data_IF_929150438128
#
_entry.id   IF_929150438128
#
_cell.length_a   1.000
_cell.length_b   1.000
_cell.length_c   1.000
_cell.angle_alpha   90.00
_cell.angle_beta   90.00
_cell.angle_gamma   90.00
#
_symmetry.space_group_name_H-M   'P 1'
#
loop_
_entity.id
_entity.type
_entity.pdbx_description
1 polymer ?
#
# COMPACT_ATOMS: atom_id res chain seq x y z
N UNK A 1 2.50 -29.83 28.09
CA UNK A 1 3.03 -28.66 28.51
C UNK A 1 3.69 -29.04 26.74
N UNK A 2 4.60 -29.86 26.64
CA UNK A 2 5.82 -29.90 25.17
C UNK A 2 4.80 -29.60 23.79
N UNK A 3 3.55 -30.45 23.75
CA UNK A 3 3.05 -30.38 22.52
C UNK A 3 2.19 -29.29 22.03
N UNK A 4 1.82 -28.28 23.12
CA UNK A 4 1.51 -26.89 22.86
C UNK A 4 2.14 -26.17 22.65
N UNK A 5 3.44 -25.97 22.88
CA UNK A 5 4.34 -25.39 22.08
C UNK A 5 4.90 -25.51 20.79
N UNK A 6 5.25 -27.09 20.65
CA UNK A 6 5.12 -27.04 19.10
C UNK A 6 4.19 -27.04 18.26
N UNK A 7 2.89 -27.33 18.50
CA UNK A 7 1.96 -26.97 17.45
C UNK A 7 1.59 -25.53 17.63
N UNK A 8 1.92 -24.56 18.73
CA UNK A 8 2.24 -23.02 18.62
C UNK A 8 2.83 -22.56 17.24
N UNK A 9 4.15 -23.14 17.34
CA UNK A 9 6.00 -23.10 16.40
C UNK A 9 5.31 -23.54 15.17
N UNK A 10 4.42 -24.44 14.46
CA UNK A 10 4.40 -24.93 13.27
C UNK A 10 3.06 -23.74 12.89
N UNK A 11 2.27 -23.73 13.58
CA UNK A 11 1.33 -22.40 13.67
C UNK A 11 1.44 -21.27 12.82
N UNK A 12 2.72 -21.16 13.73
CA UNK A 12 3.13 -19.51 13.19
C UNK A 12 3.90 -19.47 12.13
N UNK A 13 4.70 -20.75 11.86
CA UNK A 13 5.69 -20.95 10.51
C UNK A 13 4.55 -21.03 9.70
N UNK A 14 3.55 -21.89 9.42
CA UNK A 14 2.45 -21.41 8.53
C UNK A 14 1.85 -20.65 8.29
N UNK A 15 1.66 -19.85 9.10
CA UNK A 15 1.03 -18.48 8.88
C UNK A 15 1.89 -17.39 8.46
N UNK A 16 2.96 -17.21 8.87
CA UNK A 16 4.49 -16.97 8.09
C UNK A 16 4.62 -17.13 6.49
N UNK A 17 4.44 -18.19 5.99
CA UNK A 17 5.14 -18.91 5.36
C UNK A 17 3.61 -18.52 3.97
N UNK A 18 2.03 -18.88 4.96
CA UNK A 18 1.28 -18.31 3.82
C UNK A 18 1.07 -17.23 3.84
N UNK A 19 1.76 -16.16 4.56
CA UNK A 19 1.21 -14.46 4.56
C UNK A 19 2.21 -14.32 3.56
N UNK A 20 3.61 -14.85 3.64
CA UNK A 20 4.81 -14.36 2.58
C UNK A 20 4.11 -14.70 0.87
N UNK A 21 3.44 -15.99 0.95
CA UNK A 21 2.82 -16.24 -0.54
C UNK A 21 2.05 -15.81 -0.71
N UNK A 22 1.18 -15.58 -0.28
CA UNK A 22 -0.30 -13.75 -0.59
C UNK A 22 0.64 -13.22 -0.31
N UNK A 23 1.13 -12.02 0.11
CA UNK A 23 1.91 -10.91 -0.34
C UNK A 23 2.80 -10.83 -1.70
N UNK A 24 3.42 -12.27 -2.03
CA UNK A 24 4.06 -12.60 -3.02
C UNK A 24 3.19 -12.51 -4.69
N UNK A 25 1.88 -13.28 -4.43
CA UNK A 25 1.02 -13.34 -5.38
C UNK A 25 0.46 -12.09 -5.60
N UNK A 26 -0.10 -11.40 -4.18
CA UNK A 26 -0.76 -10.16 -4.59
C UNK A 26 0.21 -9.10 -5.10
N UNK A 27 1.07 -8.88 -5.22
CA UNK A 27 2.66 -8.16 -5.56
C UNK A 27 2.43 -8.71 -7.40
N UNK A 28 2.66 -9.93 -7.51
CA UNK A 28 3.19 -10.46 -8.69
C UNK A 28 1.80 -10.27 -9.46
N UNK A 29 0.26 -10.46 -8.92
CA UNK A 29 -1.22 -10.22 -9.80
C UNK A 29 -1.23 -8.29 -9.81
N UNK A 30 -0.89 -7.46 -9.28
CA UNK A 30 -0.43 -6.38 -9.64
C UNK A 30 -0.26 -5.37 -10.28
N UNK A 31 1.81 -6.14 -10.52
CA UNK A 31 2.43 -5.95 -11.20
C UNK A 31 2.12 -6.04 -12.82
N UNK A 32 1.71 -7.16 -12.62
CA UNK A 32 1.09 -7.99 -14.42
C UNK A 32 -0.09 -7.01 -14.81
N UNK A 33 -1.07 -6.42 -13.51
CA UNK A 33 -1.78 -5.66 -14.06
C UNK A 33 -1.40 -4.40 -14.76
N UNK A 34 -0.20 -4.09 -13.96
CA UNK A 34 0.34 -2.50 -14.53
C UNK A 34 0.83 -2.48 -15.63
N UNK A 35 1.69 -3.51 -15.91
CA UNK A 35 2.31 -3.91 -17.33
C UNK A 35 1.31 -3.90 -18.20
N UNK A 36 0.33 -4.99 -17.99
CA UNK A 36 -0.78 -5.05 -19.03
C UNK A 36 -1.57 -3.70 -19.16
N UNK A 37 -1.91 -3.23 -18.11
CA UNK A 37 -2.55 -1.79 -18.40
C UNK A 37 -1.82 -0.48 -18.64
N UNK A 38 -0.38 -0.41 -18.34
CA UNK A 38 0.73 0.82 -18.40
C UNK A 38 1.87 0.62 -18.96
N UNK A 39 2.20 1.57 -19.90
CA UNK A 39 3.67 1.08 -20.34
C UNK A 39 5.08 0.79 -19.14
N UNK A 40 5.73 -0.12 -19.53
CA UNK A 40 6.92 -0.97 -18.12
C UNK A 40 7.69 0.21 -17.29
N UNK A 41 7.66 1.68 -18.00
CA UNK A 41 8.43 2.67 -17.30
C UNK A 41 7.36 2.82 -15.89
N UNK A 42 6.30 2.69 -16.15
CA UNK A 42 5.26 3.43 -14.89
C UNK A 42 5.17 2.11 -13.79
N UNK A 43 5.96 0.68 -14.16
CA UNK A 43 5.06 -0.38 -13.64
C UNK A 43 6.86 -0.02 -12.41
N UNK A 44 7.91 0.29 -13.10
CA UNK A 44 8.52 0.74 -11.96
C UNK A 44 8.75 1.43 -11.46
N UNK A 45 8.12 2.62 -11.38
CA UNK A 45 7.98 3.72 -10.29
C UNK A 45 6.49 3.24 -9.27
N UNK A 46 6.16 2.15 -9.85
CA UNK A 46 4.24 1.29 -9.02
C UNK A 46 5.26 0.18 -8.01
N UNK A 47 6.08 -0.56 -8.60
CA UNK A 47 7.18 -1.64 -8.28
C UNK A 47 7.99 -0.92 -6.72
N UNK A 48 8.76 0.09 -6.77
CA UNK A 48 9.42 0.65 -5.95
C UNK A 48 8.57 1.36 -4.84
N UNK A 49 7.52 2.29 -5.00
CA UNK A 49 6.51 2.78 -4.05
C UNK A 49 5.82 1.34 -3.59
N UNK A 50 5.16 0.47 -3.83
CA UNK A 50 5.23 -0.35 -2.85
C UNK A 50 5.68 -1.20 -2.33
N UNK A 51 7.21 -1.93 -2.42
CA UNK A 51 8.09 -1.85 -1.89
C UNK A 51 8.34 -1.03 -0.64
N UNK A 52 8.23 0.62 -0.74
CA UNK A 52 8.58 1.28 0.13
C UNK A 52 7.68 1.07 1.55
N UNK A 53 6.39 1.11 0.74
CA UNK A 53 4.97 1.14 1.67
C UNK A 53 5.13 -0.15 2.69
N UNK A 54 5.43 -1.07 1.90
CA UNK A 54 5.06 -2.32 2.56
C UNK A 54 6.49 -2.32 3.78
N UNK A 55 7.70 -1.61 3.52
CA UNK A 55 9.12 -1.86 4.04
C UNK A 55 9.20 -1.11 5.49
N UNK A 56 8.50 0.16 5.24
CA UNK A 56 8.20 1.29 6.43
C UNK A 56 7.13 0.58 7.34
N UNK A 57 5.65 0.34 6.41
CA UNK A 57 4.97 -0.61 7.56
C UNK A 57 5.55 -1.19 8.35
N UNK A 58 6.07 -2.30 7.77
CA UNK A 58 6.72 -3.82 8.90
C UNK A 58 7.70 -3.54 9.70
N UNK A 59 8.76 -2.29 9.21
CA UNK A 59 9.34 -1.42 9.71
C UNK A 59 9.05 -0.76 11.08
N UNK A 60 7.90 -0.13 11.03
CA UNK A 60 7.48 0.48 12.42
C UNK A 60 6.72 -0.59 13.01
N UNK A 61 6.44 -1.72 12.57
CA UNK A 61 5.70 -2.92 13.61
C UNK A 61 6.75 -3.64 14.02
N UNK A 62 7.77 -3.63 13.55
CA UNK A 62 9.05 -4.00 13.95
C UNK A 62 10.23 -3.33 15.09
N UNK A 63 10.29 -1.97 14.69
CA UNK A 63 10.41 -0.74 15.66
C UNK A 63 9.97 -1.33 17.40
N UNK A 64 8.34 -0.84 17.01
CA UNK A 64 7.52 -1.39 18.17
C UNK A 64 7.33 -2.21 18.68
N UNK A 65 8.26 -3.53 18.23
CA UNK A 65 7.82 -4.84 18.38
C UNK A 65 6.33 -5.54 18.99
N UNK A 66 5.37 -4.85 18.26
CA UNK A 66 4.40 -5.17 18.04
C UNK A 66 4.10 -7.09 17.02
N UNK A 67 3.18 -7.67 18.24
CA UNK A 67 3.31 -9.00 17.56
C UNK A 67 2.20 -9.08 16.15
N UNK A 68 3.10 -9.83 15.14
CA UNK A 68 2.74 -10.19 13.57
C UNK A 68 1.64 -11.10 13.69
N UNK A 69 0.72 -10.76 13.34
CA UNK A 69 -0.91 -11.75 13.54
C UNK A 69 -1.41 -11.60 12.04
N UNK A 70 -2.16 -12.83 11.84
CA UNK A 70 -2.85 -12.42 10.77
C UNK A 70 -3.58 -11.28 10.42
N UNK A 71 -4.13 -10.58 11.10
CA UNK A 71 -4.39 -9.66 11.12
C UNK A 71 -4.19 -8.44 10.33
N UNK A 72 -2.86 -8.41 10.90
CA UNK A 72 -1.44 -7.55 10.10
C UNK A 72 -1.07 -7.90 8.48
N UNK A 73 -1.05 -9.55 8.38
CA UNK A 73 -1.04 -9.60 7.13
C UNK A 73 -2.09 -9.19 6.40
N UNK A 74 -2.95 -9.07 6.49
CA UNK A 74 -4.40 -8.81 5.68
C UNK A 74 -4.44 -7.36 5.35
N UNK A 75 -3.78 -6.61 6.44
CA UNK A 75 -3.67 -4.98 6.69
C UNK A 75 -2.57 -4.48 5.85
N UNK A 76 -1.24 -5.23 5.42
CA UNK A 76 -0.23 -5.04 4.46
C UNK A 76 -0.93 -5.63 2.90
N UNK A 77 -1.68 -6.79 2.86
CA UNK A 77 -2.31 -6.81 2.05
C UNK A 77 -3.42 -5.88 1.34
N UNK A 78 -4.16 -4.87 1.83
CA UNK A 78 -5.34 -4.26 1.97
C UNK A 78 -4.35 -2.77 1.95
N UNK A 79 -3.34 -2.45 2.11
CA UNK A 79 -2.28 -1.51 1.99
C UNK A 79 -1.88 -1.20 0.81
N UNK A 80 -1.01 -3.01 0.19
CA UNK A 80 -0.51 -2.83 -1.05
C UNK A 80 -1.98 -2.21 -2.31
N UNK A 81 -3.16 -2.94 -1.86
CA UNK A 81 -4.51 -2.59 -3.02
C UNK A 81 -4.86 -0.95 -2.65
N UNK A 82 -4.90 -0.44 -1.27
CA UNK A 82 -4.87 1.16 -1.45
C UNK A 82 -3.99 1.66 -2.02
N UNK A 83 -2.68 2.26 -1.82
CA UNK A 83 -1.61 2.17 -1.79
C UNK A 83 -1.68 2.35 -3.61
N UNK A 84 -1.58 1.31 -4.52
CA UNK A 84 -1.80 1.16 -6.02
C UNK A 84 -3.27 1.72 -6.40
N UNK A 85 -4.43 2.35 -5.45
CA UNK A 85 -5.25 3.15 -6.32
C UNK A 85 -4.97 4.20 -6.87
N UNK A 86 -4.24 4.66 -5.73
CA UNK A 86 -3.89 6.52 -5.98
C UNK A 86 -3.03 6.46 -7.12
N UNK A 87 -1.94 5.37 -7.19
CA UNK A 87 -0.76 5.41 -8.07
C UNK A 87 -1.22 5.07 -10.06
N UNK A 88 -2.22 4.15 -9.39
CA UNK A 88 -3.11 4.06 -11.03
C UNK A 88 -3.91 4.82 -11.32
N UNK A 89 -4.14 5.75 -10.38
CA UNK A 89 -5.07 7.23 -10.57
C UNK A 89 -3.91 7.94 -11.00
N UNK A 90 -3.01 8.90 -10.56
CA UNK A 90 -2.09 9.70 -11.10
C UNK A 90 -1.80 9.10 -12.62
N UNK A 91 -1.05 7.96 -12.62
CA UNK A 91 -0.60 6.94 -14.16
C UNK A 91 -1.59 7.75 -15.33
N UNK A 92 -2.77 7.28 -14.72
CA UNK A 92 -3.77 7.51 -16.19
C UNK A 92 -3.97 8.62 -16.40
N UNK A 93 -4.12 9.33 -15.46
CA UNK A 93 -3.67 11.28 -15.43
C UNK A 93 -2.72 11.18 -16.29
N UNK A 94 -1.41 11.09 -16.09
CA UNK A 94 -0.38 11.33 -16.56
C UNK A 94 -0.47 11.15 -18.14
N UNK A 95 -1.06 9.60 -18.22
CA UNK A 95 -1.22 9.22 -19.79
C UNK A 95 -1.62 9.56 -20.74
N UNK A 96 -3.21 10.72 -19.92
CA UNK A 96 -4.19 11.14 -20.73
C UNK A 96 -3.74 12.82 -20.88
N UNK A 97 -2.62 13.20 -19.88
CA UNK A 97 -2.01 14.61 -20.48
C UNK A 97 -0.75 14.30 -21.63
N UNK A 98 -0.15 13.26 -21.84
CA UNK A 98 0.88 12.86 -22.49
C UNK A 98 0.10 13.29 -24.06
N UNK A 99 -0.47 12.64 -24.23
CA UNK A 99 -1.77 12.14 -25.37
C UNK A 99 -2.41 13.98 -25.62
N UNK A 100 -2.36 14.33 -24.73
CA UNK A 100 -3.11 16.11 -24.99
C UNK A 100 -1.80 17.34 -25.37
N UNK A 101 -0.86 17.15 -24.49
CA UNK A 101 0.34 17.98 -24.70
C UNK A 101 1.71 16.78 -24.95
N UNK A 102 1.76 17.26 -26.32
CA UNK A 102 3.45 17.07 -26.84
C UNK A 102 4.45 17.71 -27.05
N UNK A 103 4.40 19.23 -26.57
CA UNK A 103 5.86 19.79 -26.36
C UNK A 103 5.98 20.56 -25.15
N UNK A 104 5.57 19.87 -24.10
CA UNK A 104 6.11 19.89 -22.54
C UNK A 104 6.53 18.66 -22.16
N UNK A 105 7.76 19.60 -21.32
CA UNK A 105 8.83 18.60 -20.92
C UNK A 105 8.09 17.29 -19.81
N UNK A 106 8.34 16.23 -19.47
CA UNK A 106 7.85 14.85 -19.16
C UNK A 106 7.38 15.32 -17.17
N UNK A 107 8.44 16.16 -16.73
CA UNK A 107 8.24 17.00 -15.54
C UNK A 107 7.26 17.64 -15.21
N UNK A 108 7.07 18.52 -15.92
CA UNK A 108 5.97 19.47 -15.83
C UNK A 108 4.34 19.20 -15.67
N UNK A 109 4.44 17.97 -16.71
CA UNK A 109 3.44 17.06 -17.03
C UNK A 109 3.01 15.93 -16.34
N UNK A 110 4.38 15.38 -15.53
CA UNK A 110 3.85 14.73 -14.14
C UNK A 110 3.10 16.21 -12.82
N UNK A 111 3.98 17.04 -12.97
CA UNK A 111 3.47 17.74 -12.05
C UNK A 111 2.00 18.46 -11.90
N UNK A 112 1.53 18.85 -13.24
CA UNK A 112 0.21 19.35 -13.78
C UNK A 112 -0.82 17.87 -13.56
N UNK A 113 -0.65 16.84 -14.13
CA UNK A 113 -0.95 15.55 -13.74
C UNK A 113 -1.64 15.10 -12.05
N UNK A 114 -0.69 15.40 -11.32
CA UNK A 114 -0.41 15.25 -9.73
C UNK A 114 -1.59 16.26 -9.33
N UNK A 115 -1.42 17.42 -9.45
CA UNK A 115 -2.21 18.31 -9.19
C UNK A 115 -3.77 18.41 -9.41
N UNK A 116 -4.29 17.80 -10.63
CA UNK A 116 -4.95 17.42 -11.06
C UNK A 116 -5.81 16.48 -10.41
N UNK A 117 -4.96 15.73 -9.49
CA UNK A 117 -5.30 14.37 -8.96
C UNK A 117 -5.23 14.58 -7.31
N UNK A 118 -4.64 15.83 -7.12
CA UNK A 118 -4.33 16.01 -5.77
C UNK A 118 -5.50 16.07 -4.54
N UNK A 119 -7.00 16.84 -4.98
CA UNK A 119 -7.99 16.94 -4.40
C UNK A 119 -8.68 15.61 -4.19
N UNK A 120 -8.64 14.91 -5.00
CA UNK A 120 -9.56 13.69 -4.79
C UNK A 120 -8.73 12.41 -3.98
N UNK A 121 -7.29 12.51 -4.26
CA UNK A 121 -6.30 11.77 -3.39
C UNK A 121 -6.82 12.19 -1.92
N UNK A 122 -6.24 13.63 -1.52
CA UNK A 122 -6.56 13.96 0.05
C UNK A 122 -7.80 13.84 0.58
N UNK A 123 -8.52 13.87 -0.51
CA UNK A 123 -10.08 13.74 0.18
C UNK A 123 -10.38 12.18 0.03
N UNK A 124 -10.00 11.01 -0.65
CA UNK A 124 -9.94 9.68 -0.44
C UNK A 124 -9.08 9.05 0.75
N UNK A 125 -8.29 9.79 0.75
CA UNK A 125 -7.21 9.68 2.23
C UNK A 125 -7.36 10.23 3.36
N UNK A 126 -8.09 11.25 3.60
CA UNK A 126 -9.11 12.26 4.95
C UNK A 126 -9.64 11.02 5.19
N UNK A 127 -11.04 10.85 4.49
CA UNK A 127 -12.09 9.86 4.51
C UNK A 127 -11.56 8.40 5.16
N UNK A 128 -11.01 7.66 4.31
CA UNK A 128 -10.60 6.56 4.68
C UNK A 128 -9.82 6.26 6.62
N UNK A 129 -9.12 7.43 6.37
CA UNK A 129 -8.48 7.75 7.76
C UNK A 129 -9.26 8.19 8.88
N UNK A 130 -10.33 8.76 8.63
CA UNK A 130 -11.30 8.90 9.61
C UNK A 130 -11.81 7.91 9.84
N UNK A 131 -12.09 6.99 9.09
CA UNK A 131 -12.85 5.61 9.30
C UNK A 131 -11.86 4.56 10.35
N UNK A 132 -10.95 4.78 9.76
CA UNK A 132 -9.65 3.63 10.63
C UNK A 132 -9.33 4.39 12.25
N UNK A 133 -9.10 5.58 12.11
CA UNK A 133 -9.59 6.18 13.62
C UNK A 133 -10.50 5.79 14.37
N UNK A 134 -11.79 5.97 13.68
CA UNK A 134 -13.05 5.48 14.17
C UNK A 134 -12.83 3.86 14.56
N UNK A 135 -12.42 2.91 14.43
CA UNK A 135 -12.12 1.77 14.33
C UNK A 135 -10.79 1.67 15.42
N UNK A 136 -9.90 2.53 14.84
CA UNK A 136 -8.84 2.36 16.22
C UNK A 136 -9.48 2.61 17.78
N UNK A 137 -9.88 3.76 17.95
CA UNK A 137 -10.73 4.16 19.41
C UNK A 137 -11.85 2.95 19.84
N UNK A 138 -12.41 2.62 18.58
CA UNK A 138 -14.01 1.82 19.35
C UNK A 138 -13.70 0.51 19.16
N UNK A 139 -13.03 -0.33 18.09
CA UNK A 139 -12.98 -1.18 17.54
C UNK A 139 -12.34 -2.36 18.48
N UNK A 140 -11.80 -2.16 19.96
CA UNK A 140 -11.08 -2.87 20.41
C UNK A 140 -10.06 -3.66 20.45
N UNK A 141 -9.82 -4.71 21.41
CA UNK A 141 -8.02 -4.65 21.47
C UNK A 141 -7.92 -5.42 20.06
N UNK A 142 -8.63 -6.42 19.61
CA UNK A 142 -8.80 -7.37 18.16
C UNK A 142 -7.91 -6.24 17.54
N UNK A 143 -8.39 -4.91 16.78
CA UNK A 143 -8.40 -4.51 15.63
C UNK A 143 -7.34 -3.53 15.79
N UNK A 144 -6.72 -3.18 17.23
CA UNK A 144 -6.11 -2.01 16.89
C UNK A 144 -4.74 -2.32 15.86
N UNK A 145 -4.54 -3.27 16.35
CA UNK A 145 -3.03 -3.92 15.85
C UNK A 145 -3.30 -3.63 13.73
N UNK A 146 -4.41 -4.20 13.16
CA UNK A 146 -4.93 -3.90 12.22
C UNK A 146 -5.26 -2.20 11.87
N UNK A 147 -6.18 -1.83 12.61
CA UNK A 147 -6.50 -0.07 12.28
C UNK A 147 -5.14 0.64 12.40
N UNK A 148 -4.15 0.28 13.22
CA UNK A 148 -2.76 1.08 13.19
C UNK A 148 -1.81 0.99 12.22
N UNK A 149 -1.75 -0.77 11.42
CA UNK A 149 -0.81 -0.85 10.50
C UNK A 149 -1.75 -0.17 9.43
N UNK A 150 -3.04 -0.04 9.04
CA UNK A 150 -4.02 0.50 8.06
C UNK A 150 -3.65 2.16 8.05
N UNK A 151 -3.54 2.79 9.03
CA UNK A 151 -3.24 4.49 9.31
C UNK A 151 -1.87 4.43 8.98
N UNK A 152 -1.25 3.55 9.30
CA UNK A 152 0.61 3.82 8.31
C UNK A 152 0.07 3.84 6.95
N UNK A 153 -0.02 2.74 6.63
CA UNK A 153 0.01 2.03 5.27
C UNK A 153 -0.22 3.44 4.73
N UNK A 154 -1.67 4.04 5.29
CA UNK A 154 -2.79 5.11 4.15
C UNK A 154 -2.01 6.03 3.96
N UNK A 155 -1.35 6.77 5.15
CA UNK A 155 -0.71 8.12 5.34
C UNK A 155 1.12 7.70 4.30
N UNK A 156 1.57 7.15 4.65
CA UNK A 156 2.92 6.42 3.99
C UNK A 156 2.50 6.06 2.34
N UNK A 157 1.26 5.84 1.62
CA UNK A 157 0.88 5.22 0.90
C UNK A 157 0.53 6.23 -0.29
N UNK A 158 0.03 6.98 0.47
CA UNK A 158 -0.38 8.75 -0.16
C UNK A 158 0.77 9.14 -0.18
N UNK A 159 1.40 9.52 0.82
CA UNK A 159 2.93 10.20 0.52
C UNK A 159 3.84 9.13 -0.88
N UNK A 160 3.80 8.38 -0.93
CA UNK A 160 4.56 7.37 -1.77
C UNK A 160 3.93 7.85 -3.14
N UNK A 161 2.81 7.56 -3.37
CA UNK A 161 2.00 7.59 -4.63
C UNK A 161 2.32 8.79 -4.93
N UNK A 162 2.58 9.95 -4.65
CA UNK A 162 2.41 11.48 -4.83
C UNK A 162 4.20 11.51 -5.56
N UNK A 163 5.17 11.07 -4.56
CA UNK A 163 6.67 11.50 -4.79
C UNK A 163 7.53 10.42 -5.18
N UNK A 164 7.15 9.13 -4.68
CA UNK A 164 7.91 8.15 -5.17
C UNK A 164 7.73 7.15 -6.27
N UNK A 165 6.42 7.21 -6.93
CA UNK A 165 5.94 6.64 -7.97
C UNK A 165 6.04 7.32 -9.03
N UNK A 166 6.04 8.75 -9.60
CA UNK A 166 5.99 9.36 -10.03
C UNK A 166 7.16 10.33 -10.12
#
# INVERSE_FOLDING_TARGET
>A
CLLSRGLGDVYKRQLLQSGIIAIALSLAAMLLYIWIRFEWQFSLGAIVALFHDVIITLGVFSLFSLEINLSIVAAVLTIVGYSMNDTVVIFDRVRENLRKFSDIKIFELTNISINQTLSRTIITSATTLLALLSIFIFGGEILKGFSLAMILGVIFGTYSSIYIAN
#
